data_IF_921317624739
#
_entry.id   IF_921317624739
#
_cell.length_a   1.000
_cell.length_b   1.000
_cell.length_c   1.000
_cell.angle_alpha   90.00
_cell.angle_beta   90.00
_cell.angle_gamma   90.00
#
_symmetry.space_group_name_H-M   'P 1'
#
loop_
_entity.id
_entity.type
_entity.pdbx_description
1 polymer ?
#
# COMPACT_ATOMS: atom_id res chain seq x y z
N UNK A 1 20.79 18.08 -4.27
CA UNK A 1 20.40 16.66 -4.16
C UNK A 1 18.67 16.61 -4.04
N UNK A 2 18.19 15.75 -4.13
CA UNK A 2 17.35 15.29 -3.99
C UNK A 2 16.42 14.79 -2.72
N UNK A 3 16.98 14.93 -1.64
CA UNK A 3 16.31 14.50 -0.17
C UNK A 3 15.35 15.58 0.07
N UNK A 4 15.20 16.88 0.17
CA UNK A 4 13.66 17.72 0.21
C UNK A 4 12.66 16.75 -0.87
N UNK A 5 12.74 16.15 -1.44
CA UNK A 5 11.74 16.07 -2.63
C UNK A 5 11.32 14.42 -1.73
N UNK A 6 12.51 13.57 -1.35
CA UNK A 6 12.18 11.93 -0.78
C UNK A 6 11.34 12.18 0.56
N UNK A 7 11.85 13.52 1.33
CA UNK A 7 11.37 13.89 2.93
C UNK A 7 10.05 14.06 2.73
N UNK A 8 9.49 14.97 1.20
CA UNK A 8 8.43 15.41 1.00
C UNK A 8 7.30 14.44 0.57
N UNK A 9 7.78 13.78 0.00
CA UNK A 9 7.44 11.92 -0.56
C UNK A 9 6.57 11.24 0.49
N UNK A 10 7.70 10.96 1.22
CA UNK A 10 7.62 10.08 3.03
C UNK A 10 6.44 10.41 3.83
N UNK A 11 6.51 11.97 3.98
CA UNK A 11 5.61 12.78 4.45
C UNK A 11 4.41 12.50 3.49
N UNK A 12 4.09 12.78 2.50
CA UNK A 12 2.66 12.88 1.60
C UNK A 12 2.32 11.16 1.45
N UNK A 13 2.90 10.14 1.65
CA UNK A 13 2.64 8.88 1.54
C UNK A 13 2.24 7.92 3.10
N UNK A 14 2.87 8.24 3.78
CA UNK A 14 2.61 7.50 5.60
C UNK A 14 2.18 9.08 6.63
N UNK A 15 2.04 9.84 5.76
CA UNK A 15 1.58 11.18 7.12
C UNK A 15 -0.07 10.93 7.20
N UNK A 16 -0.97 10.13 7.68
CA UNK A 16 -2.77 10.18 7.77
C UNK A 16 -2.95 11.89 7.51
N UNK A 17 -4.18 12.18 7.48
CA UNK A 17 -4.62 13.36 6.90
C UNK A 17 -4.56 14.33 8.37
N UNK A 18 -4.94 13.33 9.80
CA UNK A 18 -4.67 14.39 10.81
C UNK A 18 -3.67 13.40 11.35
N UNK A 19 -2.85 13.54 12.55
CA UNK A 19 -1.97 13.40 13.03
C UNK A 19 -2.13 13.25 14.39
N UNK A 20 -1.98 12.05 15.36
CA UNK A 20 -2.35 11.36 16.50
C UNK A 20 -2.27 12.42 17.69
N UNK A 21 -1.48 13.06 17.80
CA UNK A 21 -1.27 14.22 18.74
C UNK A 21 -2.24 15.18 18.38
N UNK A 22 -2.65 15.59 17.61
CA UNK A 22 -3.41 16.31 17.08
C UNK A 22 -4.84 16.15 17.52
N UNK A 23 -5.19 14.19 17.91
CA UNK A 23 -6.52 14.17 18.43
C UNK A 23 -6.22 14.60 19.99
N UNK A 24 -7.12 15.83 20.45
CA UNK A 24 -7.07 16.18 22.16
C UNK A 24 -7.73 15.54 22.97
N UNK A 25 -8.48 15.27 22.49
CA UNK A 25 -9.77 14.54 23.46
C UNK A 25 -11.14 13.49 22.87
N UNK A 26 -11.16 12.41 23.66
CA UNK A 26 -12.24 11.43 22.66
C UNK A 26 -12.63 10.84 24.24
N UNK A 27 -14.11 12.10 24.31
CA UNK A 27 -15.00 11.61 25.40
C UNK A 27 -16.51 11.94 25.24
N UNK A 28 -17.26 11.04 25.73
CA UNK A 28 -18.67 11.17 25.97
C UNK A 28 -19.40 10.83 24.68
N UNK A 29 -18.76 10.35 23.36
CA UNK A 29 -18.56 10.25 21.90
C UNK A 29 -18.16 11.66 20.99
N UNK A 30 -18.03 12.15 21.39
CA UNK A 30 -17.21 13.42 21.15
C UNK A 30 -15.54 13.18 20.97
N UNK A 31 -15.00 13.95 19.73
CA UNK A 31 -13.41 13.91 19.40
C UNK A 31 -13.73 15.54 19.18
N UNK A 32 -12.49 15.74 20.16
CA UNK A 32 -12.01 17.16 20.02
C UNK A 32 -10.37 16.80 19.05
N UNK A 33 -10.22 17.78 18.39
CA UNK A 33 -9.31 17.78 17.16
C UNK A 33 -8.82 19.16 16.78
N UNK A 34 -7.35 19.55 17.01
CA UNK A 34 -6.88 20.15 16.30
C UNK A 34 -6.38 20.20 14.25
N UNK A 35 -6.78 21.38 13.89
CA UNK A 35 -6.40 21.57 12.50
C UNK A 35 -5.80 22.86 11.85
N UNK A 36 -5.44 22.62 10.50
CA UNK A 36 -4.90 23.96 10.29
C UNK A 36 -5.98 24.62 9.83
N UNK A 37 -6.46 25.75 10.03
CA UNK A 37 -7.33 26.01 8.97
C UNK A 37 -6.74 26.80 7.42
N UNK A 38 -7.54 26.45 6.45
CA UNK A 38 -7.21 26.64 5.37
C UNK A 38 -7.11 28.12 4.74
N UNK A 39 -7.84 28.94 5.49
CA UNK A 39 -8.39 30.20 5.15
C UNK A 39 -6.65 31.12 6.00
N UNK A 40 -7.16 30.40 6.97
CA UNK A 40 -6.31 31.87 7.89
C UNK A 40 -5.22 31.09 8.08
N UNK A 41 -4.80 30.23 7.91
CA UNK A 41 -3.25 29.62 8.12
C UNK A 41 -3.08 29.06 9.67
N UNK A 42 -4.38 29.44 10.75
CA UNK A 42 -3.83 29.43 12.20
C UNK A 42 -4.16 27.95 12.24
N UNK A 43 -3.52 27.77 13.73
CA UNK A 43 -4.02 26.44 14.19
C UNK A 43 -5.45 27.09 15.00
N UNK A 44 -6.58 25.77 14.97
CA UNK A 44 -7.86 25.66 15.52
C UNK A 44 -8.06 24.70 15.64
N UNK A 45 -8.90 24.80 16.87
CA UNK A 45 -9.60 23.08 17.59
C UNK A 45 -11.13 22.96 17.05
N UNK A 46 -11.82 22.06 16.88
CA UNK A 46 -12.94 21.37 16.67
C UNK A 46 -13.09 20.48 17.50
N UNK A 47 -14.50 20.75 17.78
CA UNK A 47 -15.17 19.20 18.43
C UNK A 47 -16.14 18.96 17.63
N UNK A 48 -16.39 17.48 17.56
CA UNK A 48 -17.17 16.81 16.80
C UNK A 48 -17.89 15.31 16.90
N UNK A 49 -19.27 15.37 16.94
CA UNK A 49 -19.34 13.33 17.23
C UNK A 49 -18.48 12.45 16.70
N UNK A 50 -18.15 11.64 16.96
CA UNK A 50 -16.98 10.47 16.37
C UNK A 50 -17.37 9.63 15.40
N UNK A 51 -18.88 10.05 15.00
CA UNK A 51 -19.43 9.62 13.95
C UNK A 51 -18.57 10.77 12.52
N UNK A 52 -18.81 12.03 12.67
CA UNK A 52 -18.58 13.17 12.05
C UNK A 52 -17.01 13.08 11.71
N UNK A 53 -16.54 12.81 12.79
CA UNK A 53 -14.94 12.63 12.96
C UNK A 53 -14.88 11.61 11.81
N UNK A 54 -15.04 10.44 11.87
CA UNK A 54 -14.89 9.14 11.07
C UNK A 54 -15.51 9.68 9.48
N UNK A 55 -16.64 10.41 9.66
CA UNK A 55 -16.62 10.54 8.07
C UNK A 55 -15.89 11.69 7.55
N UNK A 56 -15.35 12.65 8.27
CA UNK A 56 -14.36 13.62 7.92
C UNK A 56 -12.97 12.96 7.29
N UNK A 57 -12.80 12.07 8.18
CA UNK A 57 -11.73 11.38 7.71
C UNK A 57 -11.62 10.60 6.55
N UNK A 58 -12.75 9.22 6.24
CA UNK A 58 -13.15 9.30 5.17
C UNK A 58 -12.84 9.72 4.19
N UNK A 59 -13.51 11.29 4.16
CA UNK A 59 -13.54 11.66 2.27
C UNK A 59 -12.17 11.81 2.02
N UNK A 60 -10.91 11.57 3.29
CA UNK A 60 -9.57 11.74 2.23
C UNK A 60 -9.21 10.00 1.53
N UNK A 61 -10.09 9.20 2.39
CA UNK A 61 -9.71 7.90 2.18
C UNK A 61 -10.30 7.80 0.46
N UNK A 62 -8.69 7.33 -0.32
CA UNK A 62 -9.29 7.15 -1.88
C UNK A 62 -10.05 5.78 -2.02
N UNK A 63 -11.03 6.09 -2.98
CA UNK A 63 -11.26 4.36 -3.34
C UNK A 63 -10.76 3.72 -3.63
N UNK A 64 -11.48 2.03 -4.05
CA UNK A 64 -10.39 1.08 -4.48
C UNK A 64 -10.10 1.40 -5.81
N UNK A 65 -8.81 0.58 -5.83
CA UNK A 65 -7.92 1.16 -7.18
C UNK A 65 -7.46 2.46 -7.44
N UNK A 66 -7.44 3.86 -6.64
CA UNK A 66 -7.41 4.55 -6.87
C UNK A 66 -5.94 4.67 -5.63
N UNK A 67 -4.64 5.45 -6.72
CA UNK A 67 -2.98 5.43 -5.64
C UNK A 67 -3.08 6.92 -5.38
N UNK A 68 -2.94 7.06 -4.17
CA UNK A 68 -2.04 8.17 -3.39
C UNK A 68 -0.67 9.16 -4.35
N UNK A 69 0.09 8.02 -4.90
CA UNK A 69 1.00 9.05 -5.51
C UNK A 69 0.67 7.93 -7.02
N UNK A 70 1.45 8.97 -8.10
CA UNK A 70 1.21 8.71 -9.57
C UNK A 70 2.92 8.54 -9.93
N UNK A 71 3.45 7.62 -10.67
CA UNK A 71 4.43 7.17 -11.04
C UNK A 71 4.87 8.65 -12.78
N UNK A 72 5.86 9.35 -12.98
CA UNK A 72 6.02 9.82 -14.00
C UNK A 72 7.36 9.69 -14.32
N UNK A 73 7.50 10.18 -15.65
CA UNK A 73 9.13 10.28 -16.44
C UNK A 73 9.49 8.46 -16.49
N UNK A 74 10.76 8.43 -16.44
CA UNK A 74 11.05 6.84 -16.30
C UNK A 74 10.62 5.60 -15.64
N UNK A 75 10.22 6.26 -14.16
CA UNK A 75 9.40 5.29 -13.40
C UNK A 75 7.79 4.88 -13.49
N UNK A 76 7.24 5.50 -14.81
CA UNK A 76 6.34 5.56 -15.28
C UNK A 76 5.95 3.60 -16.12
N UNK A 77 4.75 2.74 -15.60
CA UNK A 77 4.95 1.84 -16.25
C UNK A 77 5.22 1.72 -17.64
N UNK A 78 4.83 2.81 -18.40
CA UNK A 78 4.66 3.04 -19.89
C UNK A 78 5.98 2.90 -20.23
N UNK A 79 7.03 3.13 -19.71
CA UNK A 79 8.54 3.89 -19.82
C UNK A 79 9.31 2.51 -20.29
N UNK A 80 8.66 1.58 -20.06
CA UNK A 80 9.97 0.18 -19.72
C UNK A 80 11.04 0.49 -20.89
N UNK A 81 10.53 0.50 -22.52
CA UNK A 81 11.64 0.18 -23.17
C UNK A 81 12.60 1.82 -22.99
N UNK A 82 12.16 2.88 -22.38
CA UNK A 82 13.18 4.15 -22.00
C UNK A 82 14.11 3.39 -21.16
N UNK A 83 13.46 3.18 -20.03
CA UNK A 83 14.45 2.31 -18.80
C UNK A 83 15.25 1.35 -19.60
N UNK A 84 14.95 0.32 -19.83
CA UNK A 84 16.30 -0.42 -20.78
C UNK A 84 17.06 -0.26 -21.30
N UNK A 85 16.91 1.39 -22.04
CA UNK A 85 17.50 1.74 -23.19
C UNK A 85 18.53 2.37 -21.59
N UNK A 86 18.49 2.77 -20.99
CA UNK A 86 19.27 4.01 -19.81
C UNK A 86 19.93 2.83 -19.56
N UNK A 87 19.72 1.56 -18.92
CA UNK A 87 19.72 0.68 -17.89
C UNK A 87 21.52 -0.20 -19.14
N UNK A 88 20.90 0.12 -20.16
CA UNK A 88 22.05 -0.24 -21.28
C UNK A 88 23.16 0.36 -21.32
N UNK A 89 22.82 1.74 -21.23
CA UNK A 89 24.05 2.75 -21.66
C UNK A 89 24.48 3.19 -20.81
N UNK A 90 24.08 2.82 -19.22
CA UNK A 90 25.09 3.26 -18.52
C UNK A 90 25.32 1.72 -17.42
N UNK A 91 25.20 0.73 -18.74
CA UNK A 91 25.80 -0.63 -18.40
C UNK A 91 25.17 -1.17 -17.24
N UNK A 92 24.29 -0.72 -16.72
CA UNK A 92 23.44 -1.30 -15.04
C UNK A 92 22.84 -2.21 -15.63
N UNK A 93 23.20 -3.25 -14.99
CA UNK A 93 22.31 -4.80 -14.95
C UNK A 93 21.27 -4.55 -13.94
N UNK A 94 20.13 -4.98 -14.03
CA UNK A 94 19.16 -4.87 -12.62
C UNK A 94 19.46 -5.87 -11.98
N UNK A 95 18.95 -7.28 -12.67
CA UNK A 95 19.60 -8.61 -12.26
C UNK A 95 20.75 -8.51 -11.45
N UNK A 96 22.30 -8.18 -11.24
CA UNK A 96 22.57 -7.97 -10.11
C UNK A 96 22.23 -7.85 -8.92
N UNK A 97 21.40 -7.34 -8.66
CA UNK A 97 20.73 -6.38 -7.61
C UNK A 97 19.47 -7.63 -7.15
N UNK A 98 19.26 -8.56 -7.95
CA UNK A 98 18.29 -9.10 -7.39
C UNK A 98 18.82 -10.04 -7.08
N UNK A 99 20.03 -10.44 -6.83
CA UNK A 99 20.95 -11.67 -6.18
C UNK A 99 21.03 -10.91 -4.72
N UNK A 100 21.05 -9.87 -4.45
CA UNK A 100 21.25 -9.27 -3.06
C UNK A 100 19.41 -9.64 -2.51
N UNK A 101 18.66 -10.09 -3.28
CA UNK A 101 17.32 -10.13 -2.69
C UNK A 101 17.63 -11.72 -1.78
N UNK A 102 17.89 -11.48 -0.13
CA UNK A 102 18.36 -12.55 0.88
C UNK A 102 16.68 -13.80 0.43
N UNK A 103 17.25 -15.21 -0.08
CA UNK A 103 16.50 -15.76 0.15
C UNK A 103 15.73 -15.96 1.56
N UNK A 104 14.25 -16.20 1.12
CA UNK A 104 13.16 -15.78 2.32
C UNK A 104 13.76 -17.13 2.98
N UNK A 105 13.70 -16.39 4.29
CA UNK A 105 14.17 -18.19 5.60
C UNK A 105 12.94 -19.25 5.40
N UNK A 106 13.81 -20.01 5.92
CA UNK A 106 12.72 -21.78 5.44
C UNK A 106 11.79 -21.59 6.98
N UNK A 107 10.59 -22.32 6.62
CA UNK A 107 10.33 -22.61 8.12
C UNK A 107 10.61 -23.63 8.65
N UNK A 108 11.02 -23.78 9.70
CA UNK A 108 11.35 -24.93 10.30
C UNK A 108 10.50 -25.68 11.51
N UNK A 109 9.92 -26.92 11.68
CA UNK A 109 9.25 -27.03 12.59
C UNK A 109 9.72 -26.92 14.17
N UNK A 110 8.70 -26.49 14.97
CA UNK A 110 9.87 -25.93 16.51
C UNK A 110 9.93 -27.47 16.98
N UNK A 111 9.15 -28.49 16.59
CA UNK A 111 9.42 -29.88 17.64
C UNK A 111 10.76 -30.91 17.15
N UNK A 112 10.90 -30.68 15.36
CA UNK A 112 11.77 -31.90 14.71
C UNK A 112 12.68 -30.79 14.16
N UNK A 113 12.23 -29.64 13.63
CA UNK A 113 13.54 -29.12 12.92
C UNK A 113 13.19 -29.39 11.34
N UNK A 114 12.24 -30.18 10.53
CA UNK A 114 12.29 -30.59 9.99
C UNK A 114 11.52 -29.38 8.68
N UNK A 115 12.03 -29.13 7.99
CA UNK A 115 11.66 -28.21 6.73
C UNK A 115 10.24 -28.35 6.61
N UNK A 116 9.37 -26.76 6.79
CA UNK A 116 8.09 -26.86 6.31
C UNK A 116 7.87 -26.26 5.18
N UNK A 117 6.58 -27.39 4.50
CA UNK A 117 6.44 -26.44 2.74
C UNK A 117 4.98 -25.56 3.09
N UNK A 118 4.51 -24.85 2.72
CA UNK A 118 3.30 -24.42 2.32
C UNK A 118 2.11 -24.66 1.41
N UNK A 119 1.61 -25.77 2.44
CA UNK A 119 -0.02 -25.82 1.71
C UNK A 119 -0.51 -25.31 0.57
N UNK A 120 -1.16 -24.64 1.87
CA UNK A 120 -1.90 -23.02 0.85
C UNK A 120 -1.78 -21.52 2.06
N UNK A 121 -1.84 -20.56 1.19
CA UNK A 121 -2.21 -19.91 1.78
C UNK A 121 -3.37 -19.02 1.25
N UNK A 122 -3.61 -18.19 2.99
CA UNK A 122 -5.21 -18.21 2.78
C UNK A 122 -5.62 -16.35 2.09
N UNK A 123 -4.42 -15.96 1.30
CA UNK A 123 -4.50 -15.02 0.64
C UNK A 123 -3.92 -15.18 -0.73
N UNK A 124 -4.61 -15.19 -2.41
CA UNK A 124 -4.03 -15.62 -2.89
C UNK A 124 -2.52 -14.69 -3.75
N UNK A 125 -1.60 -14.72 -3.97
CA UNK A 125 -0.52 -14.29 -4.45
C UNK A 125 -1.52 -13.50 -5.45
N UNK A 126 -0.82 -11.78 -5.52
CA UNK A 126 -0.95 -11.22 -6.59
C UNK A 126 -0.95 -11.23 -7.80
N UNK A 127 -0.10 -12.01 -8.16
CA UNK A 127 0.58 -12.12 -9.65
C UNK A 127 1.40 -13.40 -9.12
N UNK A 128 0.38 -14.79 -9.97
CA UNK A 128 1.49 -16.02 -10.28
C UNK A 128 1.11 -16.27 -11.67
N UNK A 129 1.53 -15.92 -13.00
CA UNK A 129 1.57 -15.97 -14.33
C UNK A 129 1.56 -17.88 -13.88
N UNK A 130 0.23 -18.36 -14.46
CA UNK A 130 0.31 -19.80 -14.52
C UNK A 130 0.20 -20.54 -13.82
N UNK A 131 -0.25 -20.64 -13.04
CA UNK A 131 -1.23 -22.07 -12.27
C UNK A 131 -2.14 -22.52 -12.95
N UNK A 132 -2.34 -24.14 -13.21
CA UNK A 132 -3.09 -25.10 -13.96
C UNK A 132 -4.74 -24.95 -12.82
N UNK A 133 -5.77 -24.71 -13.02
CA UNK A 133 -6.67 -24.39 -12.25
C UNK A 133 -6.82 -25.91 -11.96
N UNK A 134 -6.89 -26.07 -10.81
CA UNK A 134 -7.25 -27.26 -10.72
C UNK A 134 -8.67 -27.02 -9.92
N UNK A 135 -9.30 -28.26 -10.63
CA UNK A 135 -11.50 -28.27 -10.40
C UNK A 135 -11.51 -28.32 -9.22
N UNK A 136 -12.20 -27.37 -8.42
CA UNK A 136 -13.46 -27.33 -7.18
C UNK A 136 -13.93 -28.51 -6.84
N UNK A 137 -14.43 -29.45 -6.62
CA UNK A 137 -15.32 -30.56 -6.90
C UNK A 137 -16.93 -29.88 -5.79
N UNK A 138 -17.94 -29.33 -6.57
CA UNK A 138 -18.89 -29.00 -6.03
C UNK A 138 -19.96 -27.82 -6.46
N UNK A 139 -18.70 -27.05 -7.49
CA UNK A 139 -19.60 -26.03 -8.03
C UNK A 139 -20.68 -26.42 -9.48
N UNK A 140 -22.32 -26.84 -8.65
CA UNK A 140 -22.91 -27.12 -9.80
C UNK A 140 -23.04 -26.41 -10.98
N UNK A 141 -22.71 -26.91 -11.80
CA UNK A 141 -22.93 -25.85 -13.41
C UNK A 141 -24.61 -25.66 -13.48
N UNK A 142 -24.97 -24.56 -13.63
CA UNK A 142 -26.19 -24.09 -14.19
C UNK A 142 -26.63 -22.46 -14.13
N UNK A 143 -26.19 -21.40 -15.08
CA UNK A 143 -27.12 -20.42 -15.49
C UNK A 143 -26.51 -19.69 -16.68
N UNK A 144 -27.36 -20.27 -17.45
CA UNK A 144 -27.11 -19.83 -18.90
C UNK A 144 -27.94 -18.23 -18.73
N UNK A 145 -27.58 -17.38 -19.01
CA UNK A 145 -28.25 -16.00 -19.22
C UNK A 145 -27.76 -15.38 -20.56
N UNK A 146 -28.75 -14.83 -21.92
CA UNK A 146 -28.17 -14.71 -22.89
C UNK A 146 -27.77 -12.48 -22.34
#
# INVERSE_FOLDING_TARGET
>A
TGEKALIYLGRYLYRGVIREKDIVACENGQVTFRYQDSKTKRMASRTVSGAEFLWLIFQHVLPKRFRRTRNFGFLHPNSKCLIGLIQYLLGFNPNRALAWIKERPRLLCPLCGAKMMVVATRIPPFLSPGQPTVPIPGVAAGALVM
#
